data_IF_980272864072
#
_entry.id   IF_980272864072
#
_cell.length_a   1.000
_cell.length_b   1.000
_cell.length_c   1.000
_cell.angle_alpha   90.00
_cell.angle_beta   90.00
_cell.angle_gamma   90.00
#
_symmetry.space_group_name_H-M   'P 1'
#
loop_
_entity.id
_entity.type
_entity.pdbx_description
1 polymer ?
#
# COMPACT_ATOMS: atom_id res chain seq x y z
N UNK A 1 14.87 1.91 22.21
CA UNK A 1 14.24 0.29 21.46
C UNK A 1 13.28 -0.11 22.48
N UNK A 2 12.33 0.69 22.72
CA UNK A 2 10.68 0.13 23.86
C UNK A 2 10.52 -1.18 22.87
N UNK A 3 11.30 -2.11 22.96
CA UNK A 3 10.04 -3.52 23.02
C UNK A 3 9.25 -3.61 23.58
N UNK A 4 8.25 -4.23 23.39
CA UNK A 4 7.06 -4.61 23.77
C UNK A 4 7.33 -5.79 24.88
N UNK A 5 6.67 -6.55 25.63
CA UNK A 5 6.84 -7.62 27.22
C UNK A 5 7.02 -8.74 26.20
N UNK A 6 6.86 -9.16 25.07
CA UNK A 6 7.04 -10.03 24.23
C UNK A 6 8.25 -10.72 23.27
N UNK A 7 9.01 -9.15 23.64
CA UNK A 7 10.41 -9.82 22.98
C UNK A 7 11.74 -8.27 23.53
N UNK A 8 11.93 -7.42 24.61
CA UNK A 8 12.15 -7.14 25.38
C UNK A 8 13.17 -7.71 26.52
N UNK A 9 13.97 -7.38 27.06
CA UNK A 9 15.16 -8.23 28.02
C UNK A 9 14.73 -8.44 29.48
N UNK A 10 13.90 -7.05 29.32
CA UNK A 10 13.36 -7.53 31.15
C UNK A 10 11.85 -8.45 31.53
N UNK A 11 11.31 -8.22 30.51
CA UNK A 11 10.12 -9.43 30.30
C UNK A 11 10.81 -11.05 30.04
N UNK A 12 11.78 -11.10 30.26
CA UNK A 12 12.50 -12.90 29.78
C UNK A 12 12.16 -13.39 30.86
N UNK A 13 11.93 -13.17 32.27
CA UNK A 13 11.69 -13.90 33.69
C UNK A 13 9.91 -14.86 32.64
N UNK A 14 9.40 -13.28 32.54
CA UNK A 14 7.81 -13.77 32.23
C UNK A 14 7.58 -14.83 30.96
N UNK A 15 8.11 -14.93 30.26
CA UNK A 15 8.20 -15.46 29.22
C UNK A 15 8.46 -16.61 29.41
N UNK A 16 10.07 -17.08 30.17
CA UNK A 16 10.26 -18.31 30.36
C UNK A 16 9.31 -18.74 31.20
N UNK A 17 8.46 -18.03 31.97
CA UNK A 17 7.16 -18.69 32.92
C UNK A 17 5.94 -19.11 32.29
N UNK A 18 5.55 -18.71 31.76
CA UNK A 18 4.88 -18.27 30.40
C UNK A 18 4.81 -20.04 29.91
N UNK A 19 6.09 -19.93 29.45
CA UNK A 19 6.41 -21.17 28.22
C UNK A 19 6.49 -22.74 28.99
N UNK A 20 6.98 -22.36 30.23
CA UNK A 20 7.13 -23.56 31.10
C UNK A 20 5.94 -23.81 32.08
N UNK A 21 4.97 -23.10 32.24
CA UNK A 21 3.55 -23.25 32.43
C UNK A 21 2.18 -23.50 31.73
N UNK A 22 2.28 -22.91 30.41
CA UNK A 22 1.67 -22.85 29.82
C UNK A 22 1.64 -23.29 28.18
N UNK A 23 0.34 -24.05 27.79
CA UNK A 23 0.84 -23.93 26.46
C UNK A 23 0.21 -22.53 25.54
N UNK A 24 1.11 -22.57 24.92
CA UNK A 24 1.10 -20.87 23.80
C UNK A 24 -0.11 -21.53 22.79
N UNK A 25 -1.25 -21.24 22.69
CA UNK A 25 -2.02 -21.46 21.65
C UNK A 25 -2.33 -20.28 20.37
N UNK A 26 -2.05 -19.14 20.72
CA UNK A 26 -1.87 -17.89 19.78
C UNK A 26 -1.45 -16.66 20.57
N UNK A 27 -0.60 -16.09 19.43
CA UNK A 27 -0.27 -14.32 19.52
C UNK A 27 -0.54 -14.02 18.83
N UNK A 28 -1.10 -12.66 18.94
CA UNK A 28 -1.82 -11.52 17.80
C UNK A 28 -0.90 -10.17 18.35
N UNK A 29 -0.36 -9.86 17.23
CA UNK A 29 -0.07 -8.42 17.32
C UNK A 29 -0.74 -7.33 16.79
N UNK A 30 -1.62 -6.33 17.50
CA UNK A 30 -3.04 -5.78 17.32
C UNK A 30 -1.61 -4.09 16.62
N UNK A 31 -2.84 -3.68 15.27
CA UNK A 31 -2.49 -2.10 14.85
C UNK A 31 -1.99 -1.08 16.22
N UNK A 32 -1.19 -0.30 15.95
CA UNK A 32 -0.79 0.79 17.06
C UNK A 32 -2.45 1.44 17.22
N UNK A 33 -3.24 1.61 16.08
CA UNK A 33 -4.59 2.31 16.46
C UNK A 33 -5.78 2.04 17.45
N UNK A 34 -5.51 0.59 17.48
CA UNK A 34 -6.75 -0.09 18.13
C UNK A 34 -7.40 0.42 19.36
N UNK A 35 -6.44 0.74 20.07
CA UNK A 35 -6.77 1.80 21.29
C UNK A 35 -6.51 2.42 21.65
N UNK A 36 -6.61 3.34 20.65
CA UNK A 36 -6.43 5.19 20.34
C UNK A 36 -7.82 5.65 19.79
N UNK A 37 -8.01 7.09 20.27
CA UNK A 37 -7.52 8.06 20.64
C UNK A 37 -7.39 7.83 22.58
N UNK A 38 -7.64 6.44 22.68
CA UNK A 38 -7.30 6.38 24.68
C UNK A 38 -5.92 6.65 24.76
N UNK A 39 -5.63 5.41 24.09
CA UNK A 39 -4.24 4.80 24.57
C UNK A 39 -3.59 4.78 23.15
N UNK A 40 -2.57 4.86 23.36
CA UNK A 40 -1.27 4.84 21.87
C UNK A 40 -0.67 3.88 21.94
N UNK A 41 -0.91 3.15 23.06
CA UNK A 41 0.84 1.87 23.24
C UNK A 41 0.19 0.50 22.57
N UNK A 42 1.04 0.40 21.90
CA UNK A 42 0.86 -1.21 21.06
C UNK A 42 0.62 -1.98 21.72
N UNK A 43 0.19 -2.70 21.51
CA UNK A 43 -0.75 -4.07 22.60
C UNK A 43 -0.96 -5.13 21.37
N UNK A 44 -0.18 -6.37 22.65
CA UNK A 44 -0.84 -8.15 21.56
C UNK A 44 -1.55 -9.37 22.62
N UNK A 45 -2.51 -9.90 21.82
CA UNK A 45 -2.95 -10.60 22.81
C UNK A 45 -2.79 -12.16 22.70
N UNK A 46 -2.02 -12.98 23.45
CA UNK A 46 -1.73 -13.82 23.76
C UNK A 46 -3.14 -15.38 24.18
N UNK A 47 -3.14 -15.76 23.45
CA UNK A 47 -3.73 -17.25 24.32
C UNK A 47 -2.86 -18.26 24.94
N UNK A 48 -3.52 -18.53 26.31
CA UNK A 48 -2.67 -19.03 26.82
C UNK A 48 -3.88 -20.31 27.46
N UNK A 49 -3.60 -21.90 27.31
CA UNK A 49 -3.66 -22.64 27.76
C UNK A 49 -3.59 -23.52 29.21
N UNK A 50 -3.89 -23.86 30.21
CA UNK A 50 -3.56 -24.32 31.42
C UNK A 50 -2.89 -25.88 31.09
N UNK A 51 -1.92 -26.13 30.58
CA UNK A 51 -2.23 -27.88 30.37
C UNK A 51 -2.62 -29.01 31.31
N UNK A 52 -2.80 -30.06 31.53
CA UNK A 52 -3.03 -31.15 32.38
C UNK A 52 -2.10 -32.04 32.26
N UNK A 53 -1.22 -31.61 33.37
CA UNK A 53 0.35 -32.05 33.49
C UNK A 53 1.40 -31.22 33.12
N UNK A 54 2.34 -31.92 32.36
CA UNK A 54 3.12 -31.11 31.44
C UNK A 54 2.66 -30.47 30.09
N UNK A 55 3.62 -29.09 29.81
CA UNK A 55 3.28 -28.43 28.93
C UNK A 55 4.07 -29.76 27.96
N UNK A 56 3.03 -29.28 26.36
CA UNK A 56 3.57 -30.47 25.31
C UNK A 56 4.51 -29.61 24.67
N UNK A 57 5.80 -30.45 24.33
CA UNK A 57 6.72 -30.69 23.73
C UNK A 57 6.89 -30.38 22.25
N UNK A 58 5.86 -30.15 21.37
CA UNK A 58 5.89 -29.79 20.54
C UNK A 58 4.00 -29.66 20.21
N UNK A 59 4.01 -28.50 19.90
CA UNK A 59 2.75 -28.35 19.39
C UNK A 59 2.91 -26.66 18.26
N UNK A 60 1.65 -26.40 17.56
CA UNK A 60 1.65 -25.25 16.77
C UNK A 60 1.22 -24.18 17.12
N UNK A 61 1.64 -23.24 17.27
CA UNK A 61 1.21 -21.77 17.59
C UNK A 61 0.79 -21.00 16.52
N UNK A 62 -0.53 -20.69 16.72
CA UNK A 62 -1.04 -19.68 15.55
C UNK A 62 -0.86 -18.41 15.94
N UNK A 63 0.04 -17.25 14.59
CA UNK A 63 0.66 -16.20 14.61
C UNK A 63 -0.12 -15.18 13.69
N UNK A 64 -0.20 -14.46 14.33
CA UNK A 64 -0.98 -12.80 13.21
C UNK A 64 -0.52 -11.01 13.48
N UNK A 65 -0.69 -10.54 12.86
CA UNK A 65 -0.27 -9.18 12.60
C UNK A 65 -1.62 -8.72 12.45
N UNK A 66 -2.16 -7.63 12.90
CA UNK A 66 -3.16 -6.79 12.98
C UNK A 66 -2.58 -5.49 12.35
N UNK A 67 -2.49 -5.42 10.55
CA UNK A 67 -2.93 -4.13 10.23
C UNK A 67 -3.76 -3.29 10.04
N UNK A 68 -4.94 -3.64 9.97
CA UNK A 68 -5.99 -2.80 9.80
C UNK A 68 -7.15 -2.97 10.80
N UNK A 69 -7.34 -2.03 11.17
CA UNK A 69 -8.55 -1.96 12.36
C UNK A 69 -9.74 -1.06 12.46
N UNK A 70 -9.71 -0.59 11.25
CA UNK A 70 -11.29 0.22 10.73
C UNK A 70 -11.38 1.34 11.04
N UNK A 71 -10.45 2.19 11.59
CA UNK A 71 -10.10 3.29 12.54
C UNK A 71 -9.19 4.18 11.95
N UNK A 72 -9.14 5.26 12.27
CA UNK A 72 -7.50 6.44 12.69
C UNK A 72 -7.42 6.12 14.05
N UNK A 73 -5.99 6.78 13.92
CA UNK A 73 -5.43 7.56 15.52
C UNK A 73 -5.98 8.35 16.18
N UNK A 74 -7.82 8.84 15.60
CA UNK A 74 -8.61 10.09 16.15
C UNK A 74 -10.06 9.35 16.43
N UNK A 75 -9.55 7.99 16.25
CA UNK A 75 -11.35 7.26 16.13
C UNK A 75 -11.93 7.26 15.03
N UNK A 76 -11.85 8.02 14.10
CA UNK A 76 -12.63 8.01 12.76
C UNK A 76 -12.93 6.92 12.25
N UNK A 77 -13.56 6.20 11.27
CA UNK A 77 -13.72 4.99 10.88
C UNK A 77 -13.20 5.10 9.51
N UNK A 78 -12.32 4.25 8.88
CA UNK A 78 -12.14 3.86 7.56
C UNK A 78 -12.72 2.39 7.05
N UNK A 79 -13.36 3.17 5.83
CA UNK A 79 -14.15 2.23 5.13
C UNK A 79 -13.22 1.74 4.05
N UNK A 80 -14.12 0.43 4.05
CA UNK A 80 -13.66 -0.74 3.48
C UNK A 80 -13.91 -0.14 1.23
N UNK A 81 -12.84 0.00 0.73
CA UNK A 81 -13.06 0.58 -1.05
C UNK A 81 -13.01 -0.70 -1.92
N UNK A 82 -13.77 -0.62 -2.77
CA UNK A 82 -13.28 -1.64 -3.84
C UNK A 82 -12.34 -1.27 -4.51
N UNK A 83 -12.08 -2.01 -5.65
CA UNK A 83 -10.69 -2.01 -6.81
C UNK A 83 -11.11 -0.35 -7.58
N UNK A 84 -12.18 0.13 -7.31
CA UNK A 84 -12.23 1.72 -8.31
C UNK A 84 -12.13 2.84 -7.67
N UNK A 85 -12.11 2.25 -6.35
CA UNK A 85 -12.33 3.20 -4.62
C UNK A 85 -13.69 3.81 -4.45
N UNK A 86 -14.55 2.84 -4.48
CA UNK A 86 -16.01 3.21 -4.28
C UNK A 86 -15.78 2.63 -2.95
N UNK A 87 -17.02 2.87 -1.70
CA UNK A 87 -16.87 1.99 -0.76
C UNK A 87 -17.51 0.83 -0.64
N UNK A 88 -17.39 0.31 0.21
CA UNK A 88 -18.02 -1.17 -0.07
C UNK A 88 -19.18 -1.38 1.11
N UNK A 89 -20.79 -1.41 0.21
CA UNK A 89 -21.95 -1.60 1.33
C UNK A 89 -22.47 -2.60 1.50
N UNK A 90 -22.38 -3.14 2.89
CA UNK A 90 -23.38 -4.61 2.83
C UNK A 90 -24.58 -4.26 3.94
N UNK A 91 -25.38 -5.12 3.85
CA UNK A 91 -26.77 -4.37 4.63
C UNK A 91 -27.13 -2.96 4.77
N UNK A 92 -27.03 -2.39 4.11
CA UNK A 92 -27.19 -0.75 3.91
C UNK A 92 -26.10 -0.24 5.32
N UNK A 93 -24.71 -0.52 5.64
CA UNK A 93 -24.04 -0.87 6.21
C UNK A 93 -22.61 -0.28 5.61
N UNK A 94 -21.93 0.67 5.78
CA UNK A 94 -20.27 0.66 5.37
C UNK A 94 -19.84 -0.12 5.98
N UNK A 95 -19.16 -0.81 5.36
CA UNK A 95 -18.39 -2.23 6.17
C UNK A 95 -16.57 -1.16 6.26
N UNK A 96 -16.23 -1.73 7.59
CA UNK A 96 -15.01 -1.12 7.68
C UNK A 96 -13.88 -2.07 7.53
N UNK A 97 -13.05 -1.19 7.17
CA UNK A 97 -11.43 -1.44 6.63
C UNK A 97 -10.83 -2.76 7.70
N UNK A 98 -11.08 -3.68 8.30
CA UNK A 98 -10.13 -4.24 9.57
C UNK A 98 -9.90 -5.75 9.26
N UNK A 99 -9.22 -5.76 9.69
CA UNK A 99 -8.50 -7.47 9.40
C UNK A 99 -8.66 -8.52 10.99
N UNK A 100 -9.20 -7.95 11.66
CA UNK A 100 -9.71 -8.70 12.91
C UNK A 100 -10.48 -9.70 12.75
N UNK A 101 -11.87 -9.55 12.46
CA UNK A 101 -12.43 -10.61 11.49
C UNK A 101 -11.82 -11.47 10.85
N UNK A 102 -11.00 -11.36 9.89
CA UNK A 102 -10.25 -12.38 8.80
C UNK A 102 -9.24 -13.03 9.99
N UNK A 103 -8.52 -12.65 10.91
CA UNK A 103 -7.71 -13.00 11.56
C UNK A 103 -8.22 -14.06 12.95
N UNK A 104 -9.49 -13.97 13.16
CA UNK A 104 -10.38 -14.65 14.10
C UNK A 104 -11.21 -16.01 13.23
N UNK A 105 -11.50 -15.71 11.59
CA UNK A 105 -12.02 -16.97 10.72
C UNK A 105 -10.30 -17.77 10.78
N UNK A 106 -9.51 -17.19 10.41
CA UNK A 106 -8.28 -17.40 10.11
C UNK A 106 -7.49 -18.55 11.44
N UNK A 107 -8.12 -18.07 12.47
CA UNK A 107 -7.67 -19.01 13.90
C UNK A 107 -8.72 -20.26 13.72
N UNK A 108 -9.81 -19.67 13.66
CA UNK A 108 -11.14 -20.96 13.41
C UNK A 108 -10.25 -22.24 12.44
N UNK A 109 -10.08 -21.44 11.34
CA UNK A 109 -9.41 -22.69 10.25
C UNK A 109 -8.34 -23.40 10.84
N UNK A 110 -7.22 -22.65 11.52
CA UNK A 110 -6.29 -23.17 12.31
C UNK A 110 -6.10 -24.31 12.87
N UNK A 111 -7.73 -24.21 14.17
CA UNK A 111 -8.51 -25.05 14.65
C UNK A 111 -8.82 -26.34 14.36
N UNK A 112 -9.27 -26.02 13.19
CA UNK A 112 -10.11 -27.24 12.27
C UNK A 112 -9.09 -28.03 11.64
N UNK A 113 -7.19 -27.79 11.66
CA UNK A 113 -6.84 -28.30 11.09
C UNK A 113 -6.65 -27.59 9.24
N UNK A 114 -7.37 -26.55 8.99
CA UNK A 114 -6.85 -25.99 7.55
C UNK A 114 -6.19 -25.17 7.64
N UNK A 115 -4.74 -25.63 7.08
CA UNK A 115 -4.13 -24.20 7.10
C UNK A 115 -3.82 -23.64 5.74
N UNK A 116 -3.92 -22.39 5.81
CA UNK A 116 -3.98 -21.31 5.04
C UNK A 116 -2.92 -20.52 5.28
N UNK A 117 -1.80 -20.66 4.96
CA UNK A 117 -0.31 -18.90 5.59
C UNK A 117 -0.83 -18.10 4.68
N UNK A 118 -0.77 -17.16 5.39
CA UNK A 118 -0.99 -15.79 4.59
C UNK A 118 0.68 -15.23 4.89
N UNK A 119 0.55 -13.83 4.49
CA UNK A 119 2.01 -13.03 4.63
C UNK A 119 1.77 -12.40 6.40
N UNK A 120 0.36 -12.09 6.38
CA UNK A 120 0.66 -11.99 8.32
C UNK A 120 -0.43 -13.05 8.96
N UNK A 121 -0.89 -14.23 9.24
CA UNK A 121 -1.40 -15.00 9.49
C UNK A 121 -0.57 -16.56 9.39
N UNK A 122 -0.44 -16.99 10.17
CA UNK A 122 0.67 -18.06 9.93
C UNK A 122 0.58 -19.18 11.54
N UNK A 123 1.32 -20.21 11.35
CA UNK A 123 1.82 -20.93 12.65
C UNK A 123 3.62 -21.07 12.41
N UNK A 124 3.44 -21.20 13.66
CA UNK A 124 4.90 -22.06 14.00
C UNK A 124 5.19 -23.25 14.96
N UNK A 125 6.04 -24.15 14.81
CA UNK A 125 6.20 -24.92 16.27
C UNK A 125 6.75 -24.27 17.44
N UNK A 126 6.35 -24.45 17.92
CA UNK A 126 6.83 -24.48 20.01
C UNK A 126 8.29 -24.90 19.58
N UNK A 127 8.75 -25.67 18.75
CA UNK A 127 10.43 -25.95 19.14
C UNK A 127 11.34 -25.04 18.23
N UNK A 128 10.18 -23.58 17.60
CA UNK A 128 11.11 -22.90 16.19
C UNK A 128 11.64 -21.57 17.52
N UNK A 129 10.29 -21.48 18.56
CA UNK A 129 11.02 -20.09 19.31
C UNK A 129 12.12 -19.87 19.44
N UNK A 130 12.43 -18.81 19.70
CA UNK A 130 13.77 -18.36 20.09
C UNK A 130 14.49 -18.85 21.44
N UNK A 131 15.58 -20.08 21.54
CA UNK A 131 15.98 -20.90 22.93
C UNK A 131 16.49 -19.37 23.46
N UNK A 132 16.85 -18.46 23.18
CA UNK A 132 17.54 -17.79 24.20
C UNK A 132 16.74 -16.38 24.35
N UNK A 133 16.10 -15.64 23.37
CA UNK A 133 15.01 -14.96 23.99
C UNK A 133 13.76 -15.29 24.22
N UNK A 134 13.50 -16.10 23.84
CA UNK A 134 11.88 -16.12 24.03
C UNK A 134 10.89 -15.61 23.88
N UNK A 135 11.32 -14.76 22.28
CA UNK A 135 10.30 -14.33 21.82
C UNK A 135 8.94 -14.68 21.52
N UNK A 136 8.01 -14.13 21.71
CA UNK A 136 6.69 -14.59 21.54
C UNK A 136 6.12 -13.51 20.40
N UNK A 137 6.64 -11.99 19.61
CA UNK A 137 6.39 -11.19 18.67
C UNK A 137 6.46 -12.05 17.71
N UNK A 138 5.24 -12.19 16.77
CA UNK A 138 5.33 -12.77 15.82
C UNK A 138 5.83 -12.18 14.03
N UNK A 139 6.18 -10.52 14.50
CA UNK A 139 7.33 -10.56 13.45
C UNK A 139 8.47 -11.07 13.60
N UNK A 140 8.94 -11.72 14.73
CA UNK A 140 10.26 -12.29 14.61
C UNK A 140 10.15 -13.68 13.57
N UNK A 141 9.22 -14.30 13.75
CA UNK A 141 8.68 -15.77 12.86
C UNK A 141 7.99 -15.62 11.73
N UNK A 142 7.77 -14.21 10.74
CA UNK A 142 7.18 -14.17 9.77
C UNK A 142 7.99 -15.56 8.55
N UNK A 143 7.70 -15.99 7.59
CA UNK A 143 7.97 -16.64 6.72
C UNK A 143 9.43 -15.90 6.12
N UNK A 144 10.40 -16.69 5.62
CA UNK A 144 11.81 -16.32 4.85
C UNK A 144 11.82 -15.27 4.40
N UNK A 145 10.73 -15.64 3.04
CA UNK A 145 10.51 -14.80 1.88
C UNK A 145 10.30 -13.65 1.99
N UNK A 146 9.85 -13.28 3.04
CA UNK A 146 8.80 -11.95 3.63
C UNK A 146 10.60 -10.39 4.45
N UNK A 147 11.68 -10.93 3.64
CA UNK A 147 12.73 -10.03 4.12
C UNK A 147 12.77 -8.43 4.15
N UNK A 148 12.09 -7.85 2.87
CA UNK A 148 11.59 -6.84 3.08
C UNK A 148 10.10 -6.22 4.16
N UNK A 149 9.61 -7.43 3.91
CA UNK A 149 8.51 -6.57 5.14
C UNK A 149 8.81 -6.58 6.14
N UNK A 150 9.65 -7.73 6.83
CA UNK A 150 10.12 -7.58 8.15
C UNK A 150 10.89 -6.76 8.57
N UNK A 151 11.28 -6.34 7.64
CA UNK A 151 12.62 -5.04 7.72
C UNK A 151 11.58 -4.07 8.21
N UNK A 152 11.11 -3.98 6.79
CA UNK A 152 10.23 -2.37 7.58
C UNK A 152 9.13 -2.21 8.95
N UNK A 153 8.57 -3.43 9.02
CA UNK A 153 7.86 -3.65 10.58
C UNK A 153 8.53 -3.47 11.40
N UNK A 154 10.24 -4.02 11.40
CA UNK A 154 10.96 -3.80 12.49
C UNK A 154 10.91 -2.65 12.26
N UNK A 155 11.15 -1.83 11.41
CA UNK A 155 11.57 -0.11 12.20
C UNK A 155 10.21 0.68 12.55
N UNK A 156 8.96 0.28 12.84
CA UNK A 156 8.18 0.29 13.42
C UNK A 156 8.60 -0.12 14.80
N UNK A 157 9.13 -0.73 15.19
CA UNK A 157 9.35 -0.91 16.56
C UNK A 157 10.54 0.17 17.11
N UNK A 158 11.07 1.02 16.22
CA UNK A 158 11.73 1.79 16.42
C UNK A 158 10.97 3.07 16.97
N UNK A 159 11.57 3.78 17.83
CA UNK A 159 11.20 5.10 19.00
C UNK A 159 11.07 6.18 17.81
N UNK A 160 11.89 5.99 16.25
CA UNK A 160 11.96 7.26 15.53
C UNK A 160 11.06 6.84 14.02
N UNK A 161 10.35 5.79 13.77
CA UNK A 161 9.44 5.25 12.75
C UNK A 161 8.23 5.24 13.24
N UNK A 162 7.24 5.49 12.86
CA UNK A 162 5.84 4.90 12.41
C UNK A 162 5.46 3.69 11.20
N UNK A 163 5.20 2.89 11.22
CA UNK A 163 4.42 2.13 10.64
C UNK A 163 2.75 2.34 9.57
N UNK A 164 2.53 2.95 8.91
CA UNK A 164 1.87 2.92 8.30
C UNK A 164 1.17 2.41 7.05
N UNK A 165 -0.37 1.71 6.90
CA UNK A 165 -0.96 1.13 5.80
C UNK A 165 -0.77 2.23 4.72
N UNK A 166 -0.40 1.96 3.10
CA UNK A 166 -0.67 2.70 2.52
C UNK A 166 -2.11 3.31 2.52
N UNK A 167 -3.25 2.32 2.27
CA UNK A 167 -4.29 2.45 2.04
C UNK A 167 -4.83 3.72 3.33
N UNK A 168 -4.23 3.59 4.31
CA UNK A 168 -4.57 4.32 5.37
C UNK A 168 -4.26 5.83 5.09
N UNK A 169 -3.60 6.09 4.43
CA UNK A 169 -2.61 7.62 4.05
C UNK A 169 -3.33 8.37 2.44
N UNK A 170 -3.71 6.66 1.90
CA UNK A 170 -3.56 7.22 0.35
C UNK A 170 -5.22 6.63 -0.15
N UNK A 171 -5.65 7.48 -1.10
CA UNK A 171 -6.99 6.76 -1.89
C UNK A 171 -5.77 5.88 -2.66
N UNK A 172 -5.89 4.76 -2.98
CA UNK A 172 -5.32 3.72 -3.60
C UNK A 172 -6.39 3.06 -4.73
N UNK A 173 -6.70 3.42 -6.01
CA UNK A 173 -7.33 2.75 -6.58
C UNK A 173 -6.61 2.67 -8.01
N UNK A 174 -7.51 1.29 -9.31
CA UNK A 174 -7.53 1.57 -10.52
C UNK A 174 -9.25 1.79 -11.03
N UNK A 175 -9.00 2.00 -12.86
CA UNK A 175 -9.78 2.66 -13.49
C UNK A 175 -10.80 1.61 -13.86
N UNK A 176 -11.96 1.78 -14.24
CA UNK A 176 -12.91 0.72 -15.35
C UNK A 176 -12.17 0.17 -16.09
N UNK A 177 -12.57 -0.62 -17.08
CA UNK A 177 -12.17 -1.47 -18.45
C UNK A 177 -13.42 -1.09 -19.13
N UNK A 178 -13.35 -0.43 -19.81
CA UNK A 178 -14.59 -0.23 -20.84
C UNK A 178 -14.18 0.55 -22.66
N UNK A 179 -14.63 -0.04 -23.58
CA UNK A 179 -14.68 0.41 -24.96
C UNK A 179 -14.31 2.15 -24.66
N UNK A 180 -13.27 3.17 -25.32
CA UNK A 180 -12.42 4.39 -25.28
C UNK A 180 -13.60 5.13 -26.66
N UNK A 181 -13.92 6.17 -25.86
CA UNK A 181 -14.59 6.66 -27.34
C UNK A 181 -13.60 7.98 -28.13
N UNK A 182 -12.55 7.45 -28.67
CA UNK A 182 -11.71 8.18 -29.47
C UNK A 182 -11.88 8.85 -30.51
N UNK A 183 -11.24 9.95 -30.16
CA UNK A 183 -11.41 11.05 -31.47
C UNK A 183 -11.30 10.97 -33.05
N UNK A 184 -12.06 11.38 -33.78
CA UNK A 184 -11.63 11.23 -35.41
C UNK A 184 -9.95 11.52 -36.02
N UNK A 185 -10.00 10.79 -36.61
CA UNK A 185 -8.63 11.20 -36.96
C UNK A 185 -8.19 12.48 -37.35
N UNK A 186 -7.01 13.44 -36.77
CA UNK A 186 -6.37 14.48 -36.90
C UNK A 186 -7.02 15.75 -36.07
N UNK A 187 -8.30 14.72 -34.82
CA UNK A 187 -8.70 16.21 -34.16
C UNK A 187 -7.43 15.65 -32.83
N UNK A 188 -7.15 16.86 -32.52
CA UNK A 188 -6.27 17.16 -31.46
C UNK A 188 -6.63 17.83 -30.03
N UNK A 189 -7.31 18.85 -30.24
CA UNK A 189 -7.70 19.95 -29.81
C UNK A 189 -9.20 20.32 -29.61
N UNK A 190 -9.86 20.92 -28.93
CA UNK A 190 -11.32 21.27 -28.61
C UNK A 190 -12.30 21.18 -27.11
N UNK A 191 -12.96 21.26 -26.95
CA UNK A 191 -13.60 21.64 -25.54
C UNK A 191 -13.78 20.31 -25.20
N UNK A 192 -14.43 19.44 -25.49
CA UNK A 192 -14.57 17.62 -25.46
C UNK A 192 -13.58 17.31 -25.59
N UNK A 193 -12.15 17.39 -25.84
CA UNK A 193 -11.22 16.49 -26.50
C UNK A 193 -10.03 16.38 -25.60
N UNK A 194 -9.86 15.36 -24.56
CA UNK A 194 -8.78 15.12 -23.61
C UNK A 194 -7.96 14.34 -24.60
N UNK A 195 -6.44 14.41 -23.59
CA UNK A 195 -5.66 13.81 -23.90
C UNK A 195 -5.69 12.18 -23.16
N UNK A 196 -5.14 10.87 -24.04
CA UNK A 196 -5.18 9.31 -23.45
C UNK A 196 -3.95 8.72 -23.38
N UNK A 197 -3.19 9.23 -21.96
CA UNK A 197 -2.00 8.39 -21.90
C UNK A 197 -2.05 6.87 -21.89
N UNK A 198 -1.37 6.14 -22.55
CA UNK A 198 -1.08 4.86 -22.35
C UNK A 198 0.20 4.49 -21.35
N UNK A 199 0.25 3.83 -20.39
CA UNK A 199 1.64 3.45 -19.99
C UNK A 199 2.74 3.80 -20.43
N UNK A 200 3.19 3.39 -21.68
CA UNK A 200 4.38 3.85 -22.36
C UNK A 200 4.46 5.68 -22.16
N UNK A 201 3.06 5.90 -22.78
CA UNK A 201 3.16 7.78 -22.69
C UNK A 201 3.57 8.55 -21.89
N UNK A 202 3.14 7.65 -20.44
CA UNK A 202 2.96 8.19 -19.38
C UNK A 202 4.89 8.36 -18.66
N UNK A 203 5.50 7.31 -19.79
CA UNK A 203 6.95 7.21 -18.79
C UNK A 203 7.65 8.07 -19.95
N UNK A 204 7.49 8.13 -20.89
CA UNK A 204 7.98 8.90 -22.30
C UNK A 204 7.89 10.76 -22.02
N UNK A 205 9.16 11.39 -22.18
CA UNK A 205 8.96 13.04 -21.96
C UNK A 205 8.44 13.70 -22.79
N UNK A 206 8.59 12.84 -24.45
CA UNK A 206 8.07 13.09 -25.28
C UNK A 206 6.69 12.59 -25.66
N UNK A 207 5.57 13.48 -26.00
CA UNK A 207 4.10 13.23 -26.25
C UNK A 207 3.92 12.56 -27.20
N UNK A 208 4.59 11.32 -28.32
CA UNK A 208 4.75 10.94 -29.22
C UNK A 208 3.69 9.51 -29.22
N UNK A 209 2.44 10.00 -30.21
CA UNK A 209 1.86 8.93 -30.73
C UNK A 209 0.79 9.03 -29.30
N UNK A 210 0.53 9.92 -29.19
CA UNK A 210 -0.46 10.50 -28.21
C UNK A 210 -2.03 10.23 -28.70
N UNK A 211 -2.60 9.48 -28.13
CA UNK A 211 -3.93 8.93 -28.19
C UNK A 211 -5.25 10.44 -27.76
N UNK A 212 -6.43 10.43 -29.02
CA UNK A 212 -7.15 11.74 -28.17
C UNK A 212 -8.30 10.93 -28.07
N UNK A 213 -8.89 11.82 -26.80
CA UNK A 213 -10.60 10.97 -26.77
C UNK A 213 -11.98 12.44 -27.20
N UNK A 214 -12.97 11.99 -27.01
CA UNK A 214 -13.67 12.59 -27.20
C UNK A 214 -15.04 12.51 -26.62
N UNK A 215 -15.46 13.33 -25.74
CA UNK A 215 -16.30 13.14 -24.56
C UNK A 215 -17.74 13.22 -25.14
N UNK A 216 -18.04 13.85 -26.23
CA UNK A 216 -19.41 14.19 -27.11
C UNK A 216 -19.53 12.50 -27.34
N UNK A 217 -18.78 11.73 -27.51
CA UNK A 217 -18.89 10.18 -28.20
C UNK A 217 -19.23 9.70 -26.60
N UNK A 218 -19.36 9.88 -25.86
CA UNK A 218 -19.43 8.88 -24.76
C UNK A 218 -20.55 9.40 -23.83
N UNK A 219 -21.44 8.03 -23.85
CA UNK A 219 -22.55 8.51 -23.39
C UNK A 219 -22.33 8.68 -21.57
N UNK A 220 -23.72 8.78 -20.66
CA UNK A 220 -23.65 8.89 -19.61
C UNK A 220 -22.80 8.21 -18.76
N UNK A 221 -22.94 6.49 -19.13
CA UNK A 221 -21.92 5.70 -17.71
C UNK A 221 -20.52 6.26 -19.11
N UNK A 222 -19.82 5.77 -19.86
CA UNK A 222 -18.43 6.30 -20.38
C UNK A 222 -18.44 7.44 -19.72
N UNK A 223 -18.59 8.79 -19.49
CA UNK A 223 -18.31 10.11 -18.96
C UNK A 223 -17.70 9.53 -17.53
N UNK A 224 -18.74 8.59 -16.90
CA UNK A 224 -18.58 8.48 -15.44
C UNK A 224 -16.85 7.52 -15.16
N UNK A 225 -16.71 7.06 -16.26
CA UNK A 225 -15.87 5.45 -16.58
C UNK A 225 -14.44 6.84 -16.73
N UNK A 226 -14.74 8.04 -17.81
CA UNK A 226 -13.37 8.73 -18.35
C UNK A 226 -12.98 9.85 -17.24
N UNK A 227 -14.04 10.10 -16.24
CA UNK A 227 -14.33 10.72 -14.87
C UNK A 227 -13.04 9.99 -13.89
N UNK A 228 -13.19 8.74 -13.98
CA UNK A 228 -12.85 7.69 -13.01
C UNK A 228 -11.14 6.95 -13.54
N UNK A 229 -11.05 7.81 -14.50
CA UNK A 229 -9.77 7.32 -15.48
C UNK A 229 -8.80 8.68 -15.11
N UNK A 230 -9.82 9.94 -15.13
CA UNK A 230 -8.93 11.08 -15.17
C UNK A 230 -7.86 11.34 -13.89
N UNK A 231 -6.69 11.85 -14.27
CA UNK A 231 -5.67 11.95 -13.40
C UNK A 231 -5.37 13.64 -13.64
N UNK A 232 -4.53 13.94 -12.05
CA UNK A 232 -4.05 15.30 -12.04
C UNK A 232 -2.75 15.46 -11.01
N UNK A 233 -2.33 16.42 -11.76
CA UNK A 233 -1.53 16.64 -11.28
C UNK A 233 -0.56 16.63 -9.68
N UNK A 234 0.31 15.98 -9.44
CA UNK A 234 0.66 14.80 -8.33
C UNK A 234 0.21 13.78 -7.95
N UNK A 235 -0.46 12.90 -8.72
CA UNK A 235 -0.83 11.81 -8.73
C UNK A 235 0.30 10.71 -8.20
N UNK A 236 0.56 10.06 -7.67
CA UNK A 236 1.56 8.91 -7.93
C UNK A 236 0.81 7.80 -9.00
N UNK A 237 1.57 7.28 -9.72
CA UNK A 237 1.08 6.36 -10.55
C UNK A 237 1.92 5.01 -10.44
N UNK A 238 0.93 3.88 -10.38
CA UNK A 238 1.61 2.62 -10.26
C UNK A 238 1.32 2.20 -11.78
N UNK A 239 2.45 0.97 -12.46
CA UNK A 239 1.94 0.18 -13.69
C UNK A 239 1.57 -1.17 -12.76
N UNK A 240 0.09 -2.00 -12.89
CA UNK A 240 0.10 -2.93 -13.24
C UNK A 240 0.16 -3.92 -14.19
N UNK A 241 0.81 -3.21 -15.21
CA UNK A 241 0.92 -4.28 -16.33
C UNK A 241 2.13 -3.99 -16.98
N UNK A 242 2.78 -4.76 -17.74
CA UNK A 242 3.33 -4.48 -18.66
C UNK A 242 5.26 -4.60 -18.45
N UNK A 243 5.21 -2.94 -17.53
CA UNK A 243 6.84 -3.28 -16.53
C UNK A 243 5.82 -2.69 -15.42
N UNK A 244 5.84 -3.79 -14.53
CA UNK A 244 4.87 -3.96 -13.78
C UNK A 244 5.65 -3.81 -12.57
N UNK A 245 4.69 -2.73 -11.41
CA UNK A 245 5.24 -1.64 -10.04
C UNK A 245 6.45 -0.61 -10.54
N UNK A 246 6.42 -0.21 -11.63
CA UNK A 246 7.06 1.20 -12.22
C UNK A 246 6.39 2.36 -11.55
N UNK A 247 6.89 2.87 -10.61
CA UNK A 247 6.20 3.98 -10.12
C UNK A 247 6.57 5.67 -11.33
N UNK A 248 5.34 5.93 -11.35
CA UNK A 248 5.45 7.84 -12.22
C UNK A 248 4.91 8.75 -11.08
N UNK A 249 5.07 10.11 -11.39
CA UNK A 249 4.32 11.10 -11.04
C UNK A 249 3.79 11.46 -12.03
N UNK A 250 2.52 12.02 -11.76
CA UNK A 250 2.00 12.90 -12.75
C UNK A 250 2.12 14.52 -12.39
N UNK A 251 2.51 15.03 -14.03
CA UNK A 251 3.02 16.11 -13.92
C UNK A 251 1.84 17.23 -14.78
N UNK A 252 1.81 18.79 -14.90
CA UNK A 252 0.88 19.76 -15.42
C UNK A 252 0.70 19.25 -16.87
N UNK A 253 1.39 18.54 -17.56
CA UNK A 253 0.68 18.18 -19.15
C UNK A 253 -0.58 16.59 -18.47
N UNK A 254 -0.47 15.90 -17.93
CA UNK A 254 -1.02 15.02 -17.70
C UNK A 254 -2.39 15.91 -16.78
N UNK A 255 -2.31 17.21 -16.12
CA UNK A 255 -3.65 17.54 -15.14
C UNK A 255 -5.06 17.61 -16.13
N UNK A 256 -5.95 16.92 -15.23
CA UNK A 256 -7.45 16.65 -15.84
C UNK A 256 -7.67 16.03 -17.10
N UNK A 257 -6.34 15.06 -17.86
CA UNK A 257 -6.57 14.10 -18.76
C UNK A 257 -7.08 13.06 -18.25
N UNK A 258 -7.23 11.89 -19.44
CA UNK A 258 -7.17 10.49 -19.23
C UNK A 258 -6.13 9.79 -19.04
N UNK A 259 -5.90 8.56 -18.33
CA UNK A 259 -5.07 7.66 -18.47
C UNK A 259 -6.01 6.23 -18.32
N UNK A 260 -4.49 5.54 -18.41
CA UNK A 260 -4.75 3.43 -19.05
C UNK A 260 -5.78 3.31 -18.16
N UNK A 261 -7.27 2.48 -17.78
CA UNK A 261 -7.22 1.91 -16.50
C UNK A 261 -6.02 0.42 -16.09
N UNK A 262 -4.63 0.37 -16.64
CA UNK A 262 -3.48 0.02 -16.21
C UNK A 262 -2.50 0.45 -15.26
N UNK A 263 -3.04 1.33 -14.61
CA UNK A 263 -2.25 2.51 -13.70
C UNK A 263 -3.00 2.02 -12.34
N UNK A 264 -2.60 1.66 -11.33
CA UNK A 264 -2.68 2.58 -10.23
C UNK A 264 -2.46 3.53 -9.71
N UNK A 265 -3.85 4.22 -9.15
CA UNK A 265 -3.35 5.88 -8.80
C UNK A 265 -3.20 5.74 -7.09
N UNK A 266 -2.12 6.29 -6.76
CA UNK A 266 -2.38 6.93 -5.39
C UNK A 266 -2.11 8.10 -4.96
N UNK A 267 -3.42 8.56 -4.12
CA UNK A 267 -3.57 10.14 -4.09
C UNK A 267 -3.22 10.47 -2.52
N UNK A 268 -2.86 11.50 -2.57
CA UNK A 268 -1.95 11.73 -1.42
C UNK A 268 -2.66 13.51 -1.54
N UNK A 269 -3.18 13.89 -0.25
CA UNK A 269 -3.61 15.26 -0.01
C UNK A 269 -2.42 16.20 -0.11
N UNK A 270 -1.26 15.39 1.06
CA UNK A 270 -0.24 16.63 1.54
C UNK A 270 0.83 16.32 0.29
N UNK A 271 1.13 17.37 0.04
CA UNK A 271 2.46 17.09 -0.95
C UNK A 271 3.79 16.88 -0.08
N UNK A 272 3.77 17.09 0.77
CA UNK A 272 5.14 16.43 1.80
C UNK A 272 5.12 14.92 1.55
N UNK A 273 4.20 14.52 2.40
CA UNK A 273 4.05 13.26 2.70
C UNK A 273 3.67 12.83 1.31
N UNK A 274 3.37 13.04 0.20
CA UNK A 274 3.11 12.33 -1.30
C UNK A 274 4.41 12.61 -2.18
N UNK A 275 5.55 13.48 -1.52
CA UNK A 275 6.86 13.16 -2.29
C UNK A 275 7.71 12.25 -1.03
N UNK A 276 7.23 12.23 -0.33
CA UNK A 276 7.77 10.66 0.73
C UNK A 276 7.84 9.71 0.08
N UNK A 277 5.76 9.71 -0.04
CA UNK A 277 5.67 7.81 -0.05
C UNK A 277 6.13 7.67 -1.90
N UNK A 278 5.95 8.30 -2.36
CA UNK A 278 6.84 8.25 -3.90
C UNK A 278 8.10 7.65 -3.60
N UNK A 279 8.62 8.33 -3.14
CA UNK A 279 10.51 8.07 -2.58
C UNK A 279 10.79 7.10 -2.79
N UNK A 280 9.64 6.45 -1.52
CA UNK A 280 9.84 5.26 -0.45
C UNK A 280 9.63 4.25 -1.54
N UNK A 281 8.21 4.06 -2.71
CA UNK A 281 7.68 3.48 -3.21
C UNK A 281 8.68 2.99 -4.69
N UNK A 282 9.52 4.23 -5.00
CA UNK A 282 10.61 3.85 -5.91
C UNK A 282 11.87 3.21 -5.58
N UNK A 283 12.24 3.25 -4.37
CA UNK A 283 12.90 2.70 -3.69
C UNK A 283 13.55 1.23 -3.67
N UNK A 284 14.57 0.27 -3.60
CA UNK A 284 14.64 -0.94 -3.81
C UNK A 284 13.85 -1.88 -2.76
N UNK A 285 13.48 -1.43 -1.04
CA UNK A 285 12.04 -1.92 -0.20
C UNK A 285 10.74 -1.51 -0.85
N UNK A 286 10.95 -0.71 -1.20
CA UNK A 286 8.97 -0.26 -2.02
C UNK A 286 9.13 -1.25 -3.10
N UNK A 287 10.03 -1.22 -3.93
CA UNK A 287 9.58 -2.37 -5.15
C UNK A 287 9.61 -3.95 -4.57
N UNK A 288 10.40 -4.07 -3.24
CA UNK A 288 10.32 -6.00 -3.08
C UNK A 288 9.07 -5.64 -2.41
N UNK A 289 8.19 -4.91 -1.86
CA UNK A 289 7.33 -4.87 -1.14
C UNK A 289 5.95 -4.86 -2.29
N UNK A 290 6.10 -4.00 -3.23
CA UNK A 290 4.67 -4.16 -4.10
C UNK A 290 4.54 -5.44 -5.04
N UNK A 291 6.16 -6.16 -5.20
CA UNK A 291 6.35 -7.04 -6.54
C UNK A 291 6.16 -8.43 -5.93
N UNK A 292 6.12 -8.52 -4.30
CA UNK A 292 6.41 -9.47 -3.73
C UNK A 292 4.74 -10.79 -3.92
N UNK A 293 3.91 -10.42 -4.17
CA UNK A 293 2.63 -11.48 -4.44
C UNK A 293 2.90 -11.72 -6.30
N UNK A 294 3.43 -10.68 -6.98
CA UNK A 294 3.50 -10.64 -8.38
C UNK A 294 4.31 -12.30 -9.11
N UNK A 295 5.69 -12.36 -8.35
CA UNK A 295 6.40 -13.02 -8.64
C UNK A 295 5.80 -14.62 -8.44
N UNK A 296 4.74 -14.96 -8.13
CA UNK A 296 4.49 -16.18 -6.73
C UNK A 296 3.23 -16.99 -7.77
N UNK A 297 2.77 -16.04 -8.59
CA UNK A 297 1.42 -16.89 -9.70
C UNK A 297 1.65 -16.34 -10.88
N UNK A 298 1.16 -17.62 -11.69
CA UNK A 298 0.31 -16.65 -13.31
C UNK A 298 -0.01 -15.64 -13.24
N UNK A 299 -0.54 -15.27 -12.54
CA UNK A 299 -1.08 -13.51 -12.51
C UNK A 299 0.12 -12.47 -12.24
N UNK A 300 0.71 -11.87 -13.75
CA UNK A 300 1.34 -10.42 -13.99
C UNK A 300 0.16 -9.30 -13.75
N UNK A 301 -0.44 -9.49 -12.99
CA UNK A 301 -1.06 -8.15 -12.77
C UNK A 301 -1.04 -7.70 -10.76
N UNK A 302 -0.46 -6.31 -10.54
CA UNK A 302 -0.84 -5.90 -9.34
C UNK A 302 -2.19 -5.36 -9.45
N UNK A 303 -2.82 -5.48 -7.93
CA UNK A 303 -4.13 -5.34 -7.22
C UNK A 303 -4.08 -4.18 -6.85
N UNK A 304 -4.91 -3.20 -6.79
CA UNK A 304 -5.04 -1.88 -6.07
C UNK A 304 -5.10 -2.33 -4.71
N UNK A 305 -5.44 -3.19 -3.91
CA UNK A 305 -5.52 -3.88 -2.57
C UNK A 305 -4.46 -4.56 -2.28
N UNK A 306 -3.80 -5.61 -3.05
CA UNK A 306 -2.23 -5.88 -2.51
C UNK A 306 -2.07 -3.94 -2.36
N UNK A 307 -1.26 -3.19 -3.50
CA UNK A 307 -0.84 -2.22 -3.15
C UNK A 307 -1.50 -1.24 -2.24
N UNK A 308 -2.49 -1.22 -1.73
CA UNK A 308 -2.87 -0.47 -0.40
C UNK A 308 -2.25 -0.88 1.04
N UNK A 309 -1.88 -2.62 1.09
CA UNK A 309 -1.52 -3.28 2.10
C UNK A 309 0.04 -3.02 2.63
N UNK A 310 0.44 -2.21 1.26
CA UNK A 310 2.19 -1.87 1.63
C UNK A 310 2.75 -1.29 2.68
N UNK A 311 3.28 -1.63 3.68
CA UNK A 311 3.76 -1.19 4.97
C UNK A 311 4.51 0.18 4.70
N UNK A 312 4.26 1.44 4.93
CA UNK A 312 5.24 2.73 4.47
C UNK A 312 5.79 3.09 6.15
N UNK A 313 7.18 3.24 6.19
CA UNK A 313 7.45 3.80 7.54
C UNK A 313 7.88 4.87 7.21
N UNK A 314 6.98 5.42 8.03
CA UNK A 314 6.43 7.23 8.04
C UNK A 314 7.37 7.62 9.12
N UNK A 315 9.17 8.53 9.52
CA UNK A 315 9.54 9.00 10.66
C UNK A 315 8.51 10.08 10.95
N UNK A 316 8.94 9.99 12.12
CA UNK A 316 7.69 10.52 13.57
C UNK A 316 8.85 11.93 13.53
N UNK A 317 9.80 12.30 13.13
CA UNK A 317 10.15 13.65 12.68
C UNK A 317 9.34 14.20 11.25
N UNK A 318 8.61 15.28 11.33
CA UNK A 318 7.66 15.39 9.93
C UNK A 318 8.42 16.59 9.32
N UNK A 319 10.08 17.24 9.53
CA UNK A 319 10.79 17.82 9.39
C UNK A 319 11.76 16.25 7.80
N UNK A 320 11.75 15.65 8.75
CA UNK A 320 12.55 14.81 7.76
C UNK A 320 11.34 14.39 6.29
N UNK A 321 10.17 14.24 6.57
CA UNK A 321 8.65 14.28 5.60
C UNK A 321 9.18 15.54 4.65
N UNK A 322 8.56 16.88 5.18
CA UNK A 322 9.01 17.96 4.61
C UNK A 322 10.06 17.95 3.74
N UNK A 323 11.45 17.60 4.35
CA UNK A 323 12.59 17.78 3.36
C UNK A 323 12.44 17.52 2.09
N UNK A 324 12.38 15.47 2.37
CA UNK A 324 11.93 14.77 1.42
C UNK A 324 10.83 15.63 0.62
N UNK A 325 10.12 15.32 1.07
CA UNK A 325 8.59 16.12 0.20
C UNK A 325 8.92 17.16 -1.16
N UNK A 326 9.70 18.35 -0.40
CA UNK A 326 10.25 19.46 -0.77
C UNK A 326 10.91 19.25 -2.30
N UNK A 327 11.76 18.07 -1.94
CA UNK A 327 12.85 18.25 -3.00
C UNK A 327 12.67 16.93 -3.52
N UNK A 328 10.96 16.32 -3.56
CA UNK A 328 10.24 15.62 -4.49
C UNK A 328 9.66 16.64 -5.44
N UNK A 329 9.22 17.25 -4.68
CA UNK A 329 8.06 18.46 -5.58
C UNK A 329 9.19 19.55 -6.69
N UNK A 330 10.01 20.01 -6.02
CA UNK A 330 11.09 20.76 -6.59
C UNK A 330 11.67 19.90 -8.14
N UNK A 331 11.76 18.70 -7.63
CA UNK A 331 12.59 18.12 -8.77
C UNK A 331 11.54 17.45 -9.85
N UNK A 332 10.33 17.66 -9.49
CA UNK A 332 8.93 17.51 -10.22
C UNK A 332 8.87 18.50 -11.32
N UNK A 333 8.82 20.10 -10.56
CA UNK A 333 8.67 21.14 -11.35
C UNK A 333 10.14 21.83 -11.94
N UNK A 334 10.91 21.37 -11.98
CA UNK A 334 12.04 21.29 -12.85
C UNK A 334 12.41 20.58 -13.97
N UNK A 335 11.66 19.26 -13.82
CA UNK A 335 11.24 18.47 -14.98
C UNK A 335 10.39 19.19 -15.73
N UNK A 336 9.19 19.33 -15.42
CA UNK A 336 8.06 20.33 -16.29
C UNK A 336 8.45 21.13 -16.50
N UNK A 337 9.57 22.24 -16.41
CA UNK A 337 10.57 23.60 -17.19
C UNK A 337 11.15 23.18 -17.95
N UNK A 338 11.87 22.03 -17.70
CA UNK A 338 12.74 21.37 -18.98
C UNK A 338 11.38 20.66 -20.00
N UNK A 339 10.99 20.20 -19.84
CA UNK A 339 10.31 19.69 -20.96
C UNK A 339 9.13 21.19 -21.42
N UNK A 340 8.96 22.27 -21.31
CA UNK A 340 8.52 23.18 -21.44
C UNK A 340 9.28 24.28 -22.27
N UNK A 341 10.73 24.48 -21.79
CA UNK A 341 12.15 24.46 -22.83
C UNK A 341 12.11 23.78 -24.03
N UNK A 342 11.78 22.24 -23.62
CA UNK A 342 12.26 21.78 -24.61
C UNK A 342 11.19 21.86 -25.69
N UNK A 343 9.77 21.90 -25.65
CA UNK A 343 8.61 22.02 -26.36
C UNK A 343 8.83 23.18 -27.20
N UNK A 344 9.00 24.41 -26.22
CA UNK A 344 8.98 26.28 -26.73
C UNK A 344 10.63 25.82 -27.81
N UNK A 345 11.59 25.01 -27.99
CA UNK A 345 12.53 25.03 -28.51
C UNK A 345 12.54 24.27 -30.30
N UNK A 346 11.52 23.54 -29.84
CA UNK A 346 11.20 22.99 -30.88
C UNK A 346 10.27 22.86 -32.01
N UNK A 347 9.38 23.78 -31.39
CA UNK A 347 8.28 24.80 -31.75
C UNK A 347 9.23 25.99 -32.58
N UNK A 348 10.11 26.55 -32.45
CA UNK A 348 10.49 27.75 -32.84
C UNK A 348 11.27 27.36 -34.18
N UNK A 349 11.81 25.70 -33.95
CA UNK A 349 12.52 25.51 -35.13
C UNK A 349 11.70 24.97 -36.47
N UNK A 350 10.67 24.36 -35.91
CA UNK A 350 9.56 23.70 -36.75
C UNK A 350 8.75 25.56 -37.28
N UNK A 351 8.78 26.63 -36.46
CA UNK A 351 8.41 27.98 -37.27
C UNK A 351 8.96 28.09 -38.40
N UNK A 352 10.64 28.33 -37.65
CA UNK A 352 11.50 28.51 -38.50
C UNK A 352 12.02 28.09 -39.99
N UNK A 353 11.57 26.54 -39.90
CA UNK A 353 11.87 25.43 -41.25
C UNK A 353 10.66 25.75 -42.17
N UNK A 354 9.97 25.88 -41.64
CA UNK A 354 8.28 25.94 -42.09
C UNK A 354 7.69 27.56 -42.72
N UNK A 355 8.41 28.36 -42.10
CA UNK A 355 8.80 29.37 -42.93
C UNK A 355 8.99 30.19 -44.11
#
# INVERSE_FOLDING_TARGET
MAKGQLDNREALAIRHYVLSNCQVLAVVNLHEDTFQPFNGSKASVIFLKKPIGSVPNDYRIFMAISNKIGQTSRGEAIVKRDTEGNEVIVDNHQLLDEDLSDIAEDYHRFLSGENQESSFHFSISSLDLDKNGLSLNPIHYLPAYNAAFRYVLSLGERDDFEVRRLGDIARVFNGPRFKRPYADLGVTEGPTIRKYFTGTALTQLNSENLKYLDSNKANRQTQKHLEALTIYRGYILISDSGTLGRVTYALKQHDGHVATNNLIRVVIEDPHLRGYVYQFLKSGLGQSLMLKNAYGTNQEHLEPDVISEIPIPIPRDENIIEEIGKKVVKSMELLESSMEYGNSSKELLDDMIMS
#
